data_IF_720439811369
#
_entry.id   IF_720439811369
#
_cell.length_a   1.000
_cell.length_b   1.000
_cell.length_c   1.000
_cell.angle_alpha   90.00
_cell.angle_beta   90.00
_cell.angle_gamma   90.00
#
_symmetry.space_group_name_H-M   'P 1'
#
loop_
_entity.id
_entity.type
_entity.pdbx_description
1 polymer ?
#
# COMPACT_ATOMS: atom_id res chain seq x y z
N UNK A 1 -56.08 65.33 59.23
CA UNK A 1 -56.83 64.49 59.25
C UNK A 1 -56.50 62.99 58.46
N UNK A 2 -56.40 62.22 59.14
CA UNK A 2 -56.98 60.63 58.50
C UNK A 2 -55.97 60.10 57.42
N UNK A 3 -55.31 58.79 57.51
CA UNK A 3 -55.60 57.64 57.28
C UNK A 3 -54.85 57.34 56.02
N UNK A 4 -53.71 56.02 55.90
CA UNK A 4 -53.44 54.89 55.51
C UNK A 4 -54.48 54.09 55.09
N UNK A 5 -54.51 52.90 54.21
CA UNK A 5 -53.24 52.15 53.85
C UNK A 5 -52.68 51.43 52.21
N UNK A 6 -52.07 51.35 51.73
CA UNK A 6 -51.53 49.89 51.54
C UNK A 6 -52.04 48.84 50.72
N UNK A 7 -51.68 48.58 49.72
CA UNK A 7 -51.41 46.76 49.30
C UNK A 7 -50.85 46.85 47.81
N UNK A 8 -50.30 46.00 47.91
CA UNK A 8 -49.31 45.20 46.88
C UNK A 8 -50.13 43.94 45.33
N UNK A 9 -49.83 43.90 44.50
CA UNK A 9 -49.45 42.75 43.83
C UNK A 9 -48.69 42.62 42.13
N UNK A 10 -47.49 41.51 42.19
CA UNK A 10 -46.73 41.65 41.12
C UNK A 10 -47.24 40.46 40.25
N UNK A 11 -47.44 40.74 39.15
CA UNK A 11 -47.24 39.54 37.47
C UNK A 11 -46.21 39.98 36.87
N UNK A 12 -45.30 38.62 36.49
CA UNK A 12 -44.33 38.80 35.32
C UNK A 12 -45.07 38.71 34.06
N UNK A 13 -44.55 39.07 32.84
CA UNK A 13 -44.74 38.08 31.59
C UNK A 13 -43.54 39.15 30.76
N UNK A 14 -42.75 38.17 29.80
CA UNK A 14 -41.42 38.25 28.64
C UNK A 14 -41.94 38.42 27.48
N UNK A 15 -40.50 38.64 26.98
CA UNK A 15 -40.17 38.71 25.43
C UNK A 15 -41.00 39.59 24.71
N UNK A 16 -39.98 40.31 23.55
CA UNK A 16 -39.95 40.44 22.15
C UNK A 16 -39.54 41.58 21.54
N UNK A 17 -38.41 41.83 21.03
CA UNK A 17 -38.08 42.47 19.69
C UNK A 17 -38.23 44.02 18.80
N UNK A 18 -37.33 44.38 18.97
CA UNK A 18 -36.94 45.19 17.63
C UNK A 18 -35.70 46.26 17.72
N UNK A 19 -35.31 46.52 16.43
CA UNK A 19 -34.31 47.23 16.09
C UNK A 19 -33.21 47.69 15.83
N UNK A 20 -32.77 46.96 14.82
CA UNK A 20 -32.06 47.35 13.04
C UNK A 20 -30.87 48.47 13.41
N UNK A 21 -29.34 48.24 12.48
CA UNK A 21 -29.13 48.71 12.52
C UNK A 21 -28.88 48.39 10.83
N UNK A 22 -28.25 49.28 9.84
CA UNK A 22 -28.26 48.63 8.58
C UNK A 22 -26.66 48.32 8.22
N UNK A 23 -26.55 47.33 7.63
CA UNK A 23 -25.33 46.79 7.13
C UNK A 23 -25.21 46.96 5.60
N UNK A 24 -24.54 47.66 5.05
CA UNK A 24 -24.43 48.02 3.38
C UNK A 24 -24.15 46.51 2.45
N UNK A 25 -24.87 45.66 1.78
CA UNK A 25 -24.91 45.31 1.09
C UNK A 25 -23.77 45.15 -0.02
N UNK A 26 -22.77 45.05 0.07
CA UNK A 26 -21.56 45.12 -0.73
C UNK A 26 -21.75 44.06 -1.64
N UNK A 27 -22.24 44.03 -2.75
CA UNK A 27 -22.62 42.65 -3.71
C UNK A 27 -21.39 41.89 -4.17
N UNK A 28 -20.23 40.92 -3.75
CA UNK A 28 -19.29 40.18 -4.23
C UNK A 28 -20.00 39.08 -4.62
N UNK A 29 -20.18 39.40 -5.95
CA UNK A 29 -20.42 37.84 -6.63
C UNK A 29 -19.47 37.35 -7.00
N UNK A 30 -18.74 36.50 -6.34
CA UNK A 30 -17.89 35.33 -6.95
C UNK A 30 -18.54 33.88 -7.48
N UNK A 31 -19.04 33.99 -9.20
CA UNK A 31 -18.89 32.60 -9.19
C UNK A 31 -17.73 32.07 -9.96
N UNK A 32 -17.48 30.95 -9.08
CA UNK A 32 -16.38 30.15 -8.99
C UNK A 32 -17.40 28.90 -9.53
N UNK A 33 -17.35 28.30 -11.20
CA UNK A 33 -17.88 27.44 -11.02
C UNK A 33 -16.00 26.46 -11.99
N UNK A 34 -16.07 26.04 -10.53
CA UNK A 34 -14.88 24.96 -10.43
C UNK A 34 -15.62 23.24 -10.60
N UNK A 35 -16.44 22.61 -11.97
CA UNK A 35 -16.64 21.65 -11.98
C UNK A 35 -15.59 20.57 -12.30
N UNK A 36 -15.26 19.98 -10.88
CA UNK A 36 -13.71 18.92 -10.98
C UNK A 36 -14.94 18.15 -10.76
N UNK A 37 -14.84 17.13 -12.07
CA UNK A 37 -14.83 15.94 -11.85
C UNK A 37 -13.93 14.71 -11.56
N UNK A 38 -14.06 15.26 -10.26
CA UNK A 38 -13.04 13.76 -9.82
C UNK A 38 -13.99 12.57 -10.07
N UNK A 39 -13.36 11.78 -10.95
CA UNK A 39 -13.89 10.64 -10.79
C UNK A 39 -13.20 9.73 -10.40
N UNK A 40 -13.06 9.12 -8.60
CA UNK A 40 -12.67 8.19 -8.36
C UNK A 40 -13.05 6.75 -8.77
N UNK A 41 -12.23 6.04 -9.20
CA UNK A 41 -12.91 5.19 -9.65
C UNK A 41 -11.75 4.26 -8.55
N UNK A 42 -12.29 3.42 -7.84
CA UNK A 42 -11.60 2.18 -6.69
C UNK A 42 -11.92 0.96 -7.75
N UNK A 43 -9.99 1.13 -8.54
CA UNK A 43 -10.15 0.05 -9.11
C UNK A 43 -8.99 -1.48 -7.90
N UNK A 44 -9.27 -2.32 -8.68
CA UNK A 44 -8.82 -3.60 -7.60
C UNK A 44 -6.75 -3.90 -7.74
N UNK A 45 -6.13 -3.86 -7.11
CA UNK A 45 -4.92 -3.88 -7.36
C UNK A 45 -4.61 -5.30 -8.49
N UNK A 46 -5.53 -5.95 -7.90
CA UNK A 46 -5.38 -7.56 -8.79
C UNK A 46 -6.11 -7.21 -10.22
N UNK A 47 -6.43 -5.94 -10.84
CA UNK A 47 -6.53 -5.70 -11.80
C UNK A 47 -5.72 -5.42 -12.91
N UNK A 48 -4.61 -4.91 -12.18
CA UNK A 48 -3.42 -4.42 -12.67
C UNK A 48 -1.79 -5.34 -12.69
N UNK A 49 -2.01 -6.19 -11.49
CA UNK A 49 -0.74 -7.06 -11.06
C UNK A 49 -1.24 -8.36 -10.56
N UNK A 50 -1.16 -9.29 -11.04
CA UNK A 50 -1.33 -10.45 -9.75
C UNK A 50 0.38 -10.90 -9.24
N UNK A 51 0.55 -11.41 -8.15
CA UNK A 51 1.40 -12.12 -7.52
C UNK A 51 1.14 -13.59 -6.99
N UNK A 52 1.93 -14.33 -7.49
CA UNK A 52 1.78 -15.73 -7.39
C UNK A 52 2.78 -16.27 -6.58
N UNK A 53 2.69 -17.16 -5.01
CA UNK A 53 3.75 -18.32 -5.12
C UNK A 53 3.18 -19.57 -5.96
N UNK A 54 4.64 -20.54 -5.51
CA UNK A 54 4.38 -21.73 -6.39
C UNK A 54 2.95 -22.57 -6.16
N UNK A 55 2.59 -22.56 -5.47
CA UNK A 55 1.11 -23.37 -5.47
C UNK A 55 -0.25 -22.78 -6.06
N UNK A 56 -0.12 -21.60 -6.19
CA UNK A 56 -1.03 -20.64 -6.90
C UNK A 56 -0.33 -19.51 -8.63
N UNK A 57 0.48 -20.46 -8.43
CA UNK A 57 1.29 -20.05 -10.29
C UNK A 57 -0.01 -20.53 -10.92
N UNK A 58 -0.77 -19.84 -11.90
CA UNK A 58 -1.51 -20.50 -13.04
C UNK A 58 -0.69 -21.80 -14.02
N UNK A 59 0.50 -21.13 -14.52
CA UNK A 59 1.54 -21.43 -15.16
C UNK A 59 2.00 -22.73 -15.02
N UNK A 60 1.91 -23.52 -13.32
CA UNK A 60 2.59 -24.39 -12.94
C UNK A 60 4.41 -24.27 -12.33
N UNK A 61 4.56 -22.69 -12.86
CA UNK A 61 6.26 -23.02 -12.66
C UNK A 61 6.55 -23.86 -11.58
N UNK A 62 7.92 -24.16 -11.54
CA UNK A 62 8.45 -24.90 -10.37
C UNK A 62 9.58 -23.92 -10.06
N UNK A 63 10.50 -24.37 -9.49
CA UNK A 63 11.98 -23.75 -8.63
C UNK A 63 11.64 -22.17 -8.04
N UNK A 64 10.57 -22.27 -7.61
CA UNK A 64 10.38 -20.67 -6.54
C UNK A 64 11.23 -21.52 -5.29
N UNK A 65 11.77 -20.25 -5.06
CA UNK A 65 12.84 -20.16 -3.61
C UNK A 65 11.79 -21.25 -2.56
N UNK A 66 12.59 -21.77 -1.71
CA UNK A 66 12.34 -22.87 -0.59
C UNK A 66 12.96 -22.27 0.42
N UNK A 67 11.51 -22.37 1.69
CA UNK A 67 12.15 -21.97 3.17
C UNK A 67 13.36 -23.26 3.48
N UNK A 68 14.50 -22.59 4.39
CA UNK A 68 15.19 -22.87 4.79
C UNK A 68 15.00 -23.55 6.44
N UNK A 69 15.01 -24.54 6.97
CA UNK A 69 15.58 -25.44 6.42
C UNK A 69 14.21 -26.34 5.83
N UNK A 70 13.38 -26.29 5.82
CA UNK A 70 11.84 -27.25 5.80
C UNK A 70 11.81 -27.91 3.93
N UNK A 71 12.35 -27.12 2.97
CA UNK A 71 12.50 -27.26 1.76
C UNK A 71 11.36 -26.83 0.93
N UNK A 72 10.20 -26.49 2.15
CA UNK A 72 8.90 -25.92 1.30
C UNK A 72 8.92 -24.60 0.64
N UNK A 73 8.17 -24.22 -0.22
CA UNK A 73 8.05 -22.56 -1.08
C UNK A 73 8.32 -21.74 -0.16
N UNK A 74 8.67 -20.81 0.10
CA UNK A 74 9.47 -19.61 0.61
C UNK A 74 7.98 -18.87 0.49
N UNK A 75 7.10 -18.58 -0.37
CA UNK A 75 6.28 -17.91 -0.39
C UNK A 75 5.19 -18.76 -0.54
N UNK A 76 3.96 -17.95 0.32
CA UNK A 76 2.60 -18.91 0.01
C UNK A 76 1.91 -17.80 -0.24
N UNK A 77 0.36 -18.30 -0.36
CA UNK A 77 -0.83 -17.24 -0.95
C UNK A 77 -0.52 -17.38 -2.57
N UNK A 78 -1.54 -15.78 -2.55
CA UNK A 78 -1.80 -14.80 -3.75
C UNK A 78 -1.78 -13.85 -3.46
N UNK A 79 -1.88 -13.04 -4.35
CA UNK A 79 -1.84 -11.20 -4.18
C UNK A 79 -2.05 -10.35 -2.65
N UNK A 80 -2.89 -10.26 -2.19
CA UNK A 80 -2.94 -9.66 -0.82
C UNK A 80 -2.63 -10.93 0.65
N UNK A 81 -2.66 -11.61 -0.39
CA UNK A 81 -2.74 -13.13 0.97
C UNK A 81 -0.96 -13.54 1.18
N UNK A 82 -0.62 -13.07 -0.14
CA UNK A 82 0.85 -13.71 -0.04
C UNK A 82 1.73 -13.06 1.17
N UNK A 83 2.35 -14.06 1.81
CA UNK A 83 3.24 -14.08 3.03
C UNK A 83 4.77 -14.76 2.40
N UNK A 84 5.43 -14.01 2.51
CA UNK A 84 6.85 -14.63 2.44
C UNK A 84 7.75 -15.26 3.43
N UNK A 85 8.38 -16.46 3.84
CA UNK A 85 9.28 -16.85 4.81
C UNK A 85 10.17 -17.62 4.57
N UNK A 86 11.46 -16.93 4.37
CA UNK A 86 12.66 -17.25 4.32
C UNK A 86 12.92 -18.58 5.05
N UNK A 87 12.34 -18.52 5.92
CA UNK A 87 12.99 -19.40 7.05
C UNK A 87 14.42 -19.00 8.01
N UNK A 88 15.78 -19.67 7.29
CA UNK A 88 16.66 -19.13 8.51
C UNK A 88 18.12 -19.23 7.41
N UNK A 89 18.80 -18.16 7.53
CA UNK A 89 20.44 -18.21 6.63
C UNK A 89 21.34 -18.42 7.52
N UNK A 90 22.36 -19.08 6.73
CA UNK A 90 23.96 -18.85 7.25
C UNK A 90 24.44 -17.18 7.01
N UNK A 91 25.45 -16.60 7.59
CA UNK A 91 26.25 -15.72 8.21
C UNK A 91 26.16 -15.29 6.18
N UNK A 92 26.29 -14.25 5.77
CA UNK A 92 26.58 -13.18 5.11
C UNK A 92 25.72 -12.79 3.91
N UNK A 93 25.62 -12.76 2.59
CA UNK A 93 24.41 -12.07 1.58
C UNK A 93 24.38 -13.51 1.01
N UNK A 94 22.94 -14.21 0.88
CA UNK A 94 22.20 -15.18 0.86
C UNK A 94 21.44 -14.52 -0.37
N UNK A 95 21.34 -14.90 -1.91
CA UNK A 95 20.25 -14.62 -3.03
C UNK A 95 18.99 -16.05 -3.04
N UNK A 96 18.06 -15.49 -3.11
CA UNK A 96 16.63 -15.96 -2.91
C UNK A 96 16.26 -15.49 -4.32
N UNK A 97 16.06 -16.84 -5.54
CA UNK A 97 15.71 -16.57 -6.53
C UNK A 97 14.23 -16.79 -6.65
N UNK A 98 13.41 -16.57 -7.16
CA UNK A 98 12.13 -16.27 -7.34
C UNK A 98 11.48 -16.63 -6.21
N UNK A 99 11.32 -15.59 -5.52
CA UNK A 99 10.59 -15.98 -4.32
C UNK A 99 9.43 -16.06 -4.55
N UNK A 100 8.55 -14.71 -5.49
CA UNK A 100 6.94 -15.00 -6.14
C UNK A 100 7.49 -14.69 -7.03
N UNK A 101 6.10 -14.87 -7.74
CA UNK A 101 6.13 -14.34 -9.11
C UNK A 101 5.20 -12.87 -9.33
N UNK A 102 5.41 -12.00 -10.06
CA UNK A 102 4.43 -10.90 -10.66
C UNK A 102 4.15 -10.85 -12.08
N UNK A 103 2.75 -11.18 -12.43
CA UNK A 103 2.59 -11.17 -13.76
C UNK A 103 0.94 -10.06 -14.08
N UNK A 104 1.19 -9.28 -14.94
CA UNK A 104 0.28 -8.85 -15.57
C UNK A 104 -1.04 -9.40 -16.42
N UNK A 105 -2.24 -8.79 -16.26
CA UNK A 105 -3.40 -9.85 -16.97
C UNK A 105 -3.42 -9.37 -18.82
N UNK A 106 -4.03 -10.29 -19.16
CA UNK A 106 -4.47 -10.26 -20.59
C UNK A 106 -4.49 -8.48 -21.08
N UNK A 107 -5.67 -7.53 -20.40
CA UNK A 107 -5.35 -6.21 -20.65
C UNK A 107 -5.07 -5.24 -19.93
N UNK A 108 -4.57 -4.72 -19.62
CA UNK A 108 -4.42 -3.52 -18.33
C UNK A 108 -5.44 -2.57 -18.45
N UNK A 109 -6.14 -1.80 -17.62
CA UNK A 109 -7.09 -1.64 -17.54
C UNK A 109 -7.09 0.00 -18.24
N UNK A 110 -6.12 -0.07 -18.23
CA UNK A 110 -5.95 1.77 -18.94
C UNK A 110 -4.42 1.93 -19.46
N UNK A 111 -3.87 2.10 -20.41
CA UNK A 111 -2.37 2.39 -21.06
C UNK A 111 -1.86 0.65 -21.64
N UNK A 112 -0.98 1.21 -22.08
CA UNK A 112 -0.16 -0.19 -23.27
C UNK A 112 1.08 -0.74 -21.46
N UNK A 113 0.99 0.05 -20.63
CA UNK A 113 2.40 -0.30 -19.32
C UNK A 113 1.82 0.13 -18.20
N UNK A 114 2.53 -0.56 -17.15
CA UNK A 114 2.78 -0.03 -15.75
C UNK A 114 4.28 -0.51 -15.42
N UNK A 115 4.41 0.77 -15.14
CA UNK A 115 5.78 1.10 -13.95
C UNK A 115 5.78 0.29 -12.46
N UNK A 116 6.22 -0.82 -12.43
CA UNK A 116 6.43 -1.38 -10.97
C UNK A 116 7.92 -1.37 -10.14
N UNK A 117 7.68 -0.64 -9.28
CA UNK A 117 8.88 -0.42 -8.43
C UNK A 117 8.65 -1.30 -6.90
N UNK A 118 9.53 -1.83 -6.59
CA UNK A 118 9.68 -3.07 -5.01
C UNK A 118 10.89 -1.94 -4.13
N UNK A 119 9.98 -1.65 -2.97
CA UNK A 119 11.45 -1.47 -1.69
C UNK A 119 10.72 -2.11 -0.63
N UNK A 120 11.56 -2.13 0.31
CA UNK A 120 11.40 -3.42 1.97
C UNK A 120 11.04 -2.05 2.90
N UNK A 121 10.18 -1.94 3.37
CA UNK A 121 10.13 -1.64 4.80
C UNK A 121 10.97 -2.20 6.08
N UNK A 122 11.52 -1.66 6.56
CA UNK A 122 12.15 -2.20 8.08
C UNK A 122 11.29 -2.63 8.85
N UNK A 123 12.10 -3.61 9.44
CA UNK A 123 10.99 -4.50 10.78
C UNK A 123 10.99 -3.31 11.67
N UNK A 124 9.11 -2.86 12.03
CA UNK A 124 8.73 -2.05 12.82
C UNK A 124 9.23 -2.40 14.21
N UNK A 125 9.87 -3.49 14.87
CA UNK A 125 10.21 -3.87 16.16
C UNK A 125 11.24 -3.31 16.42
N UNK A 126 12.28 -3.76 15.64
CA UNK A 126 13.62 -3.33 15.25
C UNK A 126 14.48 -1.84 14.87
N UNK A 127 13.27 -1.73 13.58
CA UNK A 127 13.93 -0.87 12.57
C UNK A 127 15.20 -1.24 11.32
N UNK A 128 15.28 -2.33 11.79
CA UNK A 128 16.65 -3.11 10.67
C UNK A 128 15.62 -3.83 9.49
N UNK A 129 16.89 -3.50 8.61
CA UNK A 129 16.25 -3.85 7.58
C UNK A 129 17.94 -5.11 6.88
N UNK A 130 17.58 -6.26 7.01
CA UNK A 130 18.33 -7.35 5.89
C UNK A 130 18.34 -7.30 4.93
N UNK A 131 17.42 -6.70 4.37
CA UNK A 131 17.32 -7.27 2.56
C UNK A 131 18.63 -6.05 2.02
N UNK A 132 19.15 -6.62 1.08
CA UNK A 132 20.28 -5.85 0.34
C UNK A 132 19.74 -5.58 -0.85
N UNK A 133 19.08 -5.89 -1.18
CA UNK A 133 18.97 -5.54 -2.69
C UNK A 133 17.74 -6.62 -3.01
N UNK A 134 17.02 -6.26 -3.86
CA UNK A 134 15.71 -6.32 -4.25
C UNK A 134 15.22 -6.01 -5.86
N UNK A 135 14.17 -7.35 -6.61
CA UNK A 135 14.12 -6.74 -7.91
C UNK A 135 13.35 -7.55 -8.49
N UNK A 136 13.38 -7.41 -10.21
CA UNK A 136 12.90 -8.39 -10.64
C UNK A 136 13.71 -8.88 -12.00
N UNK A 137 13.51 -9.89 -12.33
CA UNK A 137 14.20 -10.50 -13.27
C UNK A 137 13.13 -11.18 -14.67
N UNK A 138 13.19 -12.14 -15.58
CA UNK A 138 12.61 -12.45 -16.67
C UNK A 138 13.05 -14.17 -15.74
N UNK A 139 11.65 -14.89 -15.98
CA UNK A 139 11.21 -16.00 -15.56
C UNK A 139 12.54 -17.09 -16.04
N UNK A 140 13.58 -17.24 -14.49
CA UNK A 140 14.80 -18.49 -14.90
C UNK A 140 15.96 -17.32 -14.77
N UNK A 141 15.69 -16.48 -15.52
CA UNK A 141 17.11 -15.18 -14.54
C UNK A 141 17.08 -15.27 -13.49
N UNK A 142 18.64 -15.14 -12.80
CA UNK A 142 18.73 -15.08 -11.49
C UNK A 142 19.94 -14.41 -10.54
N UNK A 143 21.04 -14.06 -11.84
CA UNK A 143 22.27 -13.37 -11.35
C UNK A 143 22.18 -12.15 -11.43
N UNK A 144 21.15 -10.91 -11.96
CA UNK A 144 20.69 -9.51 -11.63
C UNK A 144 19.27 -9.63 -11.52
N UNK A 145 18.96 -8.54 -10.78
CA UNK A 145 17.58 -7.77 -10.82
C UNK A 145 17.66 -6.72 -10.70
N UNK A 146 16.67 -6.51 -11.71
CA UNK A 146 15.98 -4.50 -12.22
C UNK A 146 14.98 -3.83 -10.91
N UNK A 147 15.36 -2.89 -10.43
CA UNK A 147 14.14 -2.21 -9.91
C UNK A 147 14.27 -0.83 -10.44
N UNK A 148 13.52 0.16 -10.74
CA UNK A 148 12.23 -0.15 -10.92
C UNK A 148 12.01 -1.03 -12.53
N UNK A 149 10.97 -1.83 -12.90
CA UNK A 149 10.51 -2.08 -14.44
C UNK A 149 8.80 -1.47 -14.30
N UNK A 150 9.27 -1.94 -16.06
CA UNK A 150 8.20 -1.21 -16.98
C UNK A 150 7.91 -3.19 -17.34
N UNK A 151 5.94 -3.31 -17.13
CA UNK A 151 5.70 -4.54 -17.61
C UNK A 151 4.27 -3.68 -18.66
N UNK A 152 4.15 -4.43 -19.49
CA UNK A 152 3.17 -4.34 -21.01
C UNK A 152 2.14 -5.59 -19.96
N UNK A 153 1.23 -5.99 -20.78
CA UNK A 153 0.10 -6.78 -20.86
C UNK A 153 0.72 -8.32 -21.09
N UNK A 154 0.40 -9.17 -20.02
CA UNK A 154 0.91 -10.45 -20.20
C UNK A 154 2.24 -10.91 -19.95
N UNK A 155 2.81 -9.37 -18.99
CA UNK A 155 4.60 -9.80 -18.71
C UNK A 155 4.49 -10.62 -17.70
N UNK A 156 5.20 -11.45 -17.63
CA UNK A 156 5.25 -12.82 -16.31
C UNK A 156 7.11 -12.22 -15.13
N UNK A 157 6.95 -12.04 -14.35
CA UNK A 157 8.92 -11.54 -13.75
C UNK A 157 8.57 -12.72 -12.86
N UNK A 158 9.77 -12.72 -12.06
CA UNK A 158 10.11 -13.58 -10.86
C UNK A 158 10.60 -12.12 -10.23
N UNK A 159 10.53 -11.80 -8.81
CA UNK A 159 10.87 -11.43 -7.62
C UNK A 159 12.34 -12.14 -7.15
N UNK A 160 13.47 -11.32 -6.85
CA UNK A 160 14.33 -11.41 -6.38
C UNK A 160 15.05 -11.04 -5.35
N UNK A 161 15.65 -11.39 -4.64
CA UNK A 161 16.25 -10.10 -3.03
C UNK A 161 17.42 -11.67 -2.67
N UNK A 162 18.58 -10.33 -1.97
CA UNK A 162 19.59 -10.42 -1.70
C UNK A 162 19.15 -10.13 0.21
N UNK A 163 19.68 -11.40 1.00
CA UNK A 163 19.39 -10.97 2.39
C UNK A 163 20.88 -11.25 3.16
N UNK A 164 21.34 -10.67 4.59
CA UNK A 164 21.72 -10.27 5.20
C UNK A 164 21.15 -9.96 6.41
N UNK A 165 21.00 -10.97 6.95
CA UNK A 165 21.15 -11.01 8.25
C UNK A 165 22.13 -10.60 9.60
N UNK A 166 21.40 -9.77 10.56
CA UNK A 166 23.47 -9.76 11.22
C UNK A 166 23.30 -9.96 12.42
N UNK A 167 21.75 -9.84 12.78
CA UNK A 167 21.64 -11.04 14.07
C UNK A 167 21.53 -12.73 14.21
N UNK A 168 22.38 -13.37 15.51
CA UNK A 168 21.63 -14.55 15.11
C UNK A 168 20.67 -14.91 16.17
N UNK A 169 20.26 -15.62 15.92
CA UNK A 169 18.93 -16.11 17.06
C UNK A 169 17.58 -15.32 16.44
N UNK A 170 18.09 -13.86 16.25
CA UNK A 170 17.11 -12.87 15.59
C UNK A 170 16.09 -12.97 14.13
N UNK A 171 14.51 -13.09 14.30
CA UNK A 171 13.89 -12.75 13.00
C UNK A 171 13.63 -11.40 12.49
N UNK A 172 13.89 -11.10 11.45
CA UNK A 172 13.65 -9.90 11.21
C UNK A 172 12.14 -10.43 10.19
N UNK A 173 11.60 -9.26 10.69
CA UNK A 173 9.26 -9.27 9.90
C UNK A 173 9.87 -7.67 9.28
N UNK A 174 10.44 -7.82 8.00
CA UNK A 174 9.94 -6.47 7.24
C UNK A 174 8.90 -6.53 6.42
N UNK A 175 8.29 -5.69 5.55
CA UNK A 175 7.31 -5.72 4.45
C UNK A 175 7.96 -5.37 3.14
N UNK A 176 7.84 -6.63 2.24
CA UNK A 176 7.81 -6.15 0.78
C UNK A 176 7.15 -4.86 0.04
N UNK A 177 7.26 -3.93 -0.24
CA UNK A 177 6.14 -2.77 -0.55
C UNK A 177 6.32 -2.64 -2.26
N UNK A 178 5.45 -3.03 -2.80
CA UNK A 178 5.31 -2.97 -4.49
C UNK A 178 4.16 -1.58 -4.82
N UNK A 179 4.90 -0.84 -5.46
CA UNK A 179 4.16 0.38 -5.84
C UNK A 179 3.71 0.22 -7.45
N UNK A 180 2.71 0.65 -8.24
CA UNK A 180 2.61 0.81 -9.09
C UNK A 180 2.16 1.96 -9.74
N UNK A 181 2.65 1.91 -10.60
CA UNK A 181 2.30 3.78 -11.73
C UNK A 181 1.85 3.26 -13.13
N UNK A 182 1.24 4.42 -13.68
CA UNK A 182 1.17 3.87 -15.29
C UNK A 182 0.85 5.12 -16.00
N UNK A 183 1.87 5.97 -16.87
CA UNK A 183 1.57 7.35 -17.57
C UNK A 183 0.20 7.28 -17.93
N UNK A 184 0.63 8.78 -17.69
CA UNK A 184 -0.76 9.72 -17.35
C UNK A 184 -1.88 9.34 -16.21
N UNK A 185 -1.06 9.21 -15.17
CA UNK A 185 -1.73 8.52 -13.75
C UNK A 185 -1.42 10.32 -12.94
N UNK A 186 -2.48 10.78 -12.65
CA UNK A 186 -2.90 11.78 -11.72
C UNK A 186 -3.21 11.51 -10.32
N UNK A 187 -3.13 10.66 -10.04
CA UNK A 187 -4.01 9.83 -8.37
C UNK A 187 -2.96 9.27 -7.66
N UNK A 188 -3.54 8.17 -6.54
CA UNK A 188 -3.49 7.38 -5.42
C UNK A 188 -2.83 6.17 -6.26
N UNK A 189 -1.08 5.74 -5.91
CA UNK A 189 -0.54 4.57 -6.47
C UNK A 189 -1.68 3.38 -5.97
N UNK A 190 -1.02 2.01 -6.94
CA UNK A 190 -1.83 0.82 -6.22
C UNK A 190 -0.95 0.05 -6.05
N UNK A 191 -0.68 -0.35 -4.50
CA UNK A 191 0.21 -0.99 -3.78
C UNK A 191 -0.25 -2.55 -3.08
N UNK A 192 1.22 -3.29 -2.88
CA UNK A 192 0.64 -4.33 -2.23
C UNK A 192 1.66 -4.52 -1.17
N UNK A 193 1.62 -4.89 -0.27
CA UNK A 193 2.27 -5.30 1.31
C UNK A 193 2.36 -6.42 1.34
N UNK A 194 3.50 -6.95 0.94
CA UNK A 194 3.89 -8.69 1.40
C UNK A 194 4.94 -8.77 2.23
N UNK A 195 4.71 -9.42 3.79
CA UNK A 195 4.72 -9.74 4.79
C UNK A 195 6.33 -10.65 4.51
N UNK A 196 7.38 -10.45 4.66
CA UNK A 196 8.41 -11.53 4.85
C UNK A 196 9.25 -11.39 6.13
N UNK A 197 9.58 -12.65 6.69
CA UNK A 197 10.23 -13.26 7.52
C UNK A 197 11.49 -13.87 7.27
N UNK A 198 12.76 -13.21 8.08
CA UNK A 198 13.91 -13.98 7.76
C UNK A 198 15.03 -13.82 8.97
N UNK A 199 15.71 -15.40 9.42
CA UNK A 199 16.35 -15.00 10.69
C UNK A 199 17.75 -15.57 10.40
N UNK A 200 18.77 -15.60 11.04
CA UNK A 200 19.79 -15.60 11.15
C UNK A 200 20.30 -17.11 11.85
N UNK A 201 20.81 -18.28 11.33
CA UNK A 201 21.73 -19.40 11.90
C UNK A 201 22.09 -19.53 13.13
#
# INVERSE_FOLDING_TARGET
>A
MKRWPWLFAVVLAAMGLSGVLAVQVTDAAFTSHSASHLSITADQVQNWLHLYSQSTDPDGLSGYATRVPSGEPAATGLDETLVVDLGTTKPGNTTWNRVFTAATPRALPVGSEINVTVDVLPDPATGQQPVREIGFSPIGSGSSFTNPITMSAQTKVQLNLKVQPRDRGVTYRVTIRLTMTYPGFEGSYYQYFVPLAVARD
#
